data_IF_883021003739
#
_entry.id   IF_883021003739
#
_cell.length_a   1.000
_cell.length_b   1.000
_cell.length_c   1.000
_cell.angle_alpha   90.00
_cell.angle_beta   90.00
_cell.angle_gamma   90.00
#
_symmetry.space_group_name_H-M   'P 1'
#
loop_
_entity.id
_entity.type
_entity.pdbx_description
1 polymer ?
#
# COMPACT_ATOMS: atom_id res chain seq x y z
N UNK A 1 57.00 66.62 -29.32
CA UNK A 1 55.81 66.05 -29.30
C UNK A 1 55.15 64.45 -29.29
N UNK A 2 55.13 63.92 -27.89
CA UNK A 2 54.83 63.00 -27.84
C UNK A 2 53.26 62.34 -28.02
N UNK A 3 53.41 61.24 -28.66
CA UNK A 3 52.25 61.11 -28.73
C UNK A 3 51.95 59.28 -28.35
N UNK A 4 51.03 59.81 -26.82
CA UNK A 4 50.85 58.61 -25.94
C UNK A 4 49.55 57.75 -26.99
N UNK A 5 50.58 56.24 -26.63
CA UNK A 5 49.73 55.26 -27.79
C UNK A 5 48.86 54.71 -25.94
N UNK A 6 47.95 54.72 -26.59
CA UNK A 6 46.70 53.90 -25.80
C UNK A 6 46.54 52.11 -25.99
N UNK A 7 47.07 51.54 -24.94
CA UNK A 7 47.14 50.33 -24.81
C UNK A 7 45.56 49.95 -24.46
N UNK A 8 44.81 49.58 -25.42
CA UNK A 8 43.26 49.05 -25.20
C UNK A 8 43.85 47.52 -24.32
N UNK A 9 43.47 47.52 -23.24
CA UNK A 9 43.42 46.01 -22.50
C UNK A 9 42.22 45.31 -22.95
N UNK A 10 42.75 43.94 -23.50
CA UNK A 10 42.05 42.74 -23.94
C UNK A 10 41.03 42.56 -22.50
N UNK A 11 39.87 42.52 -22.69
CA UNK A 11 38.61 41.76 -22.03
C UNK A 11 39.09 40.51 -21.13
N UNK A 12 39.22 40.44 -20.13
CA UNK A 12 39.57 39.23 -19.23
C UNK A 12 38.70 37.71 -19.76
N UNK A 13 39.47 37.08 -20.61
CA UNK A 13 38.77 35.98 -21.36
C UNK A 13 38.31 35.19 -19.38
N UNK A 14 38.56 35.22 -18.33
CA UNK A 14 38.59 34.41 -17.36
C UNK A 14 37.47 34.71 -16.66
N UNK A 15 36.73 36.13 -16.79
CA UNK A 15 35.30 36.65 -16.11
C UNK A 15 34.24 35.98 -16.83
N UNK A 16 34.11 35.71 -18.11
CA UNK A 16 33.31 35.37 -19.10
C UNK A 16 33.10 33.69 -18.55
N UNK A 17 33.72 33.19 -18.98
CA UNK A 17 34.44 31.85 -18.42
C UNK A 17 34.22 31.51 -17.20
N UNK A 18 33.82 32.19 -15.81
CA UNK A 18 33.76 32.15 -14.69
C UNK A 18 31.99 32.26 -14.36
N UNK A 19 31.84 33.01 -15.00
CA UNK A 19 30.01 33.55 -14.82
C UNK A 19 29.66 32.51 -15.85
N UNK A 20 29.84 31.77 -17.02
CA UNK A 20 29.32 30.59 -17.96
C UNK A 20 29.37 29.61 -16.84
N UNK A 21 30.50 28.72 -16.16
CA UNK A 21 30.99 27.83 -15.09
C UNK A 21 29.83 28.02 -14.24
N UNK A 22 29.47 29.37 -13.46
CA UNK A 22 28.38 29.35 -12.26
C UNK A 22 27.40 29.45 -12.82
N UNK A 23 27.03 29.72 -13.92
CA UNK A 23 25.57 29.28 -14.50
C UNK A 23 24.89 28.14 -14.83
N UNK A 24 25.89 27.52 -15.66
CA UNK A 24 25.66 25.24 -15.80
C UNK A 24 25.54 24.96 -14.32
N UNK A 25 26.32 25.32 -12.94
CA UNK A 25 26.33 24.28 -11.62
C UNK A 25 24.87 24.76 -11.41
N UNK A 26 24.63 26.03 -11.33
CA UNK A 26 23.06 26.32 -11.11
C UNK A 26 22.04 25.69 -11.51
N UNK A 27 21.89 25.93 -12.90
CA UNK A 27 21.01 24.77 -13.77
C UNK A 27 21.48 23.67 -13.49
N UNK A 28 22.31 22.82 -13.56
CA UNK A 28 22.41 21.78 -13.11
C UNK A 28 22.06 20.73 -12.07
N UNK A 29 22.40 21.94 -10.57
CA UNK A 29 22.22 21.54 -9.00
C UNK A 29 19.84 21.93 -9.07
N UNK A 30 19.76 22.41 -9.86
CA UNK A 30 18.05 22.71 -10.12
C UNK A 30 17.58 21.64 -10.75
N UNK A 31 18.01 21.09 -11.94
CA UNK A 31 17.36 19.99 -12.76
C UNK A 31 17.33 19.15 -11.71
N UNK A 32 18.08 18.04 -10.85
CA UNK A 32 18.55 17.10 -9.74
C UNK A 32 17.70 17.29 -8.76
N UNK A 33 17.18 18.53 -8.08
CA UNK A 33 16.40 18.60 -6.86
C UNK A 33 14.95 18.19 -7.51
N UNK A 34 14.91 18.83 -8.37
CA UNK A 34 13.71 18.68 -9.60
C UNK A 34 13.07 17.05 -10.03
N UNK A 35 14.15 16.55 -10.12
CA UNK A 35 14.22 15.13 -10.60
C UNK A 35 13.50 14.05 -9.29
N UNK A 36 14.65 13.98 -8.24
CA UNK A 36 14.60 13.61 -6.77
C UNK A 36 13.21 13.99 -6.08
N UNK A 37 12.11 14.99 -6.92
CA UNK A 37 10.83 14.97 -5.33
C UNK A 37 9.97 14.63 -6.67
N UNK A 38 10.11 14.49 -8.29
CA UNK A 38 8.82 13.61 -8.91
C UNK A 38 8.98 12.21 -9.00
N UNK A 39 10.05 11.36 -8.00
CA UNK A 39 10.31 9.93 -7.39
C UNK A 39 9.27 9.55 -6.55
N UNK A 40 9.31 11.06 -5.49
CA UNK A 40 8.29 10.60 -4.24
C UNK A 40 6.83 10.84 -4.91
N UNK A 41 6.22 10.17 -5.89
CA UNK A 41 5.07 9.98 -6.34
C UNK A 41 4.36 9.03 -5.42
N UNK A 42 4.13 9.04 -4.11
CA UNK A 42 3.86 7.98 -3.02
C UNK A 42 2.64 7.38 -3.92
N UNK A 43 3.16 5.70 -4.30
CA UNK A 43 2.62 4.62 -4.26
C UNK A 43 1.40 4.57 -3.26
N UNK A 44 0.11 5.38 -3.47
CA UNK A 44 -0.66 5.03 -2.76
C UNK A 44 -0.96 3.44 -2.36
N UNK A 45 -1.52 3.25 -1.53
CA UNK A 45 -1.80 2.15 -1.02
C UNK A 45 -3.14 1.75 -1.69
N UNK A 46 -3.44 0.36 -3.29
CA UNK A 46 -4.58 0.15 -3.00
C UNK A 46 -5.63 0.00 -2.23
N UNK A 47 -6.87 1.31 -2.55
CA UNK A 47 -7.56 1.08 -1.35
C UNK A 47 -8.01 -0.85 -0.75
N UNK A 48 -8.02 -0.94 0.34
CA UNK A 48 -8.45 -2.30 0.98
C UNK A 48 -9.80 -2.88 0.17
N UNK A 49 -9.69 -4.08 -0.10
CA UNK A 49 -11.08 -4.60 -0.46
C UNK A 49 -11.79 -4.40 0.81
N UNK A 50 -13.35 -4.36 0.54
CA UNK A 50 -14.57 -4.02 1.31
C UNK A 50 -15.83 -4.89 0.57
N UNK A 51 -15.77 -5.73 1.18
CA UNK A 51 -17.07 -6.81 0.75
C UNK A 51 -18.35 -6.21 1.09
N UNK A 52 -19.36 -6.23 0.32
CA UNK A 52 -20.88 -5.76 0.21
C UNK A 52 -21.58 -6.92 -0.17
N UNK A 53 -22.62 -6.60 1.46
CA UNK A 53 -23.59 -7.31 1.39
C UNK A 53 -24.46 -7.78 0.50
N UNK A 54 -24.49 -8.72 -0.03
CA UNK A 54 -25.33 -9.23 -1.35
C UNK A 54 -24.52 -9.25 -2.64
N UNK A 55 -23.34 -9.01 -2.53
CA UNK A 55 -22.34 -9.07 -3.71
C UNK A 55 -22.45 -10.72 -4.12
N UNK A 56 -22.27 -10.88 -5.64
CA UNK A 56 -21.89 -12.17 -5.93
C UNK A 56 -20.69 -12.77 -5.46
N UNK A 57 -20.74 -14.15 -4.76
CA UNK A 57 -19.71 -15.15 -4.74
C UNK A 57 -20.07 -16.50 -6.13
N UNK A 58 -19.98 -17.28 -5.77
CA UNK A 58 -19.83 -18.53 -7.31
C UNK A 58 -21.00 -19.11 -6.97
N UNK A 59 -21.20 -19.58 -6.05
CA UNK A 59 -23.02 -20.24 -6.25
C UNK A 59 -24.10 -19.36 -5.29
N UNK A 60 -23.61 -18.63 -4.18
CA UNK A 60 -24.89 -18.10 -3.77
C UNK A 60 -24.19 -16.40 -3.76
N UNK A 61 -24.94 -15.43 -3.53
CA UNK A 61 -24.23 -13.91 -3.09
C UNK A 61 -23.72 -14.08 -1.50
N UNK A 62 -23.28 -13.54 -1.17
CA UNK A 62 -22.21 -13.13 0.36
C UNK A 62 -23.06 -12.40 1.40
N UNK A 63 -23.32 -13.18 2.37
CA UNK A 63 -24.42 -12.57 3.48
C UNK A 63 -23.75 -12.82 4.46
N UNK A 64 -22.78 -11.72 4.93
CA UNK A 64 -22.25 -12.11 6.84
C UNK A 64 -23.26 -12.74 7.45
N UNK A 65 -22.56 -13.99 8.30
CA UNK A 65 -23.52 -14.45 9.71
C UNK A 65 -23.08 -13.03 10.96
N UNK A 66 -24.36 -12.69 11.15
CA UNK A 66 -24.41 -12.15 12.51
C UNK A 66 -22.98 -12.71 13.78
N UNK A 67 -22.12 -12.02 14.23
CA UNK A 67 -21.25 -12.27 15.19
C UNK A 67 -22.05 -13.08 16.67
N UNK A 68 -23.34 -12.66 16.50
CA UNK A 68 -24.17 -13.21 17.70
C UNK A 68 -24.68 -14.62 17.39
N UNK A 69 -24.98 -14.52 16.44
CA UNK A 69 -25.23 -16.07 15.64
C UNK A 69 -24.15 -16.92 15.95
N UNK A 70 -22.89 -16.24 15.10
CA UNK A 70 -21.92 -17.45 15.74
C UNK A 70 -21.59 -17.76 16.41
N UNK A 71 -21.41 -16.65 17.81
CA UNK A 71 -21.34 -17.00 19.06
C UNK A 71 -22.41 -18.21 19.51
N UNK A 72 -23.99 -18.23 19.09
CA UNK A 72 -24.47 -19.31 19.58
C UNK A 72 -24.79 -20.34 18.75
N UNK A 73 -24.64 -20.29 17.86
CA UNK A 73 -23.54 -21.47 17.08
C UNK A 73 -22.77 -22.57 17.46
N UNK A 74 -21.45 -21.77 18.18
CA UNK A 74 -20.62 -22.57 18.30
C UNK A 74 -21.01 -23.09 20.14
N UNK A 75 -21.66 -22.59 21.08
CA UNK A 75 -22.28 -22.77 21.65
C UNK A 75 -23.05 -23.54 21.85
N UNK A 76 -24.10 -24.11 20.84
CA UNK A 76 -25.03 -24.92 20.40
C UNK A 76 -23.99 -26.19 19.97
N UNK A 77 -23.07 -25.88 19.15
CA UNK A 77 -22.10 -27.31 18.74
C UNK A 77 -21.42 -27.62 20.17
N UNK A 78 -21.40 -26.73 21.13
CA UNK A 78 -20.39 -27.38 22.14
C UNK A 78 -18.96 -27.17 21.89
N UNK A 79 -18.83 -26.31 21.00
CA UNK A 79 -17.39 -26.32 20.40
C UNK A 79 -16.10 -26.09 21.46
N UNK A 80 -14.93 -26.80 21.67
CA UNK A 80 -13.97 -27.46 22.83
C UNK A 80 -12.99 -26.90 21.87
N UNK A 81 -11.11 -26.57 22.94
CA UNK A 81 -10.33 -26.57 22.87
C UNK A 81 -10.04 -28.10 21.78
N UNK A 82 -10.46 -29.00 22.03
CA UNK A 82 -10.42 -30.43 21.38
C UNK A 82 -11.08 -30.69 20.42
N UNK A 83 -11.86 -29.97 19.67
CA UNK A 83 -12.99 -30.00 18.62
C UNK A 83 -11.26 -29.30 17.41
N UNK A 84 -12.19 -29.91 16.33
CA UNK A 84 -11.70 -29.67 14.59
C UNK A 84 -12.92 -28.89 13.84
N UNK A 85 -12.86 -27.63 13.70
CA UNK A 85 -14.24 -26.88 12.97
C UNK A 85 -13.52 -26.57 11.47
N UNK A 86 -14.37 -27.31 10.66
CA UNK A 86 -14.20 -26.58 9.17
C UNK A 86 -15.56 -25.81 8.87
N UNK A 87 -15.17 -24.38 8.09
CA UNK A 87 -16.41 -23.83 7.44
C UNK A 87 -15.98 -23.87 5.81
N UNK A 88 -16.81 -24.29 5.38
CA UNK A 88 -16.94 -24.25 3.65
C UNK A 88 -17.70 -23.05 2.94
N UNK A 89 -17.21 -22.24 2.74
CA UNK A 89 -17.79 -20.85 2.38
C UNK A 89 -17.58 -19.84 3.34
N UNK A 90 -16.24 -19.73 4.00
CA UNK A 90 -15.80 -19.31 5.20
C UNK A 90 -16.07 -17.68 5.05
N UNK A 91 -15.94 -16.93 3.65
CA UNK A 91 -16.42 -15.55 3.69
C UNK A 91 -14.86 -14.69 4.59
N UNK A 92 -15.32 -13.73 5.19
CA UNK A 92 -14.30 -12.86 6.02
C UNK A 92 -14.04 -13.96 7.33
N UNK A 93 -14.00 -15.13 7.12
CA UNK A 93 -13.52 -15.31 8.47
C UNK A 93 -13.93 -15.93 9.66
N UNK A 94 -14.97 -15.09 9.86
CA UNK A 94 -15.85 -14.62 11.25
C UNK A 94 -15.78 -16.19 12.11
N UNK A 95 -16.22 -17.03 11.66
CA UNK A 95 -17.00 -18.50 12.41
C UNK A 95 -15.29 -18.67 12.68
N UNK A 96 -14.23 -18.96 12.11
CA UNK A 96 -13.37 -19.50 11.99
C UNK A 96 -12.43 -19.36 13.13
N UNK A 97 -12.45 -17.88 12.76
CA UNK A 97 -11.65 -17.08 13.89
C UNK A 97 -12.34 -16.93 15.22
N UNK A 98 -13.57 -17.01 15.29
CA UNK A 98 -14.15 -17.05 16.54
C UNK A 98 -14.04 -18.66 17.76
N UNK A 99 -14.24 -19.62 16.28
CA UNK A 99 -14.01 -21.17 16.84
C UNK A 99 -12.27 -20.89 17.59
N UNK A 100 -11.41 -20.61 16.83
CA UNK A 100 -9.67 -20.43 17.38
C UNK A 100 -10.06 -19.83 18.16
N UNK A 101 -10.30 -18.65 18.17
CA UNK A 101 -10.45 -17.97 19.65
C UNK A 101 -11.00 -18.52 20.97
N UNK A 102 -12.06 -19.55 21.02
CA UNK A 102 -12.43 -20.81 21.44
C UNK A 102 -11.30 -21.61 21.91
N UNK A 103 -10.13 -21.61 21.50
CA UNK A 103 -9.00 -22.84 21.44
C UNK A 103 -9.26 -24.15 20.70
N UNK A 104 -10.42 -23.81 20.10
CA UNK A 104 -10.49 -25.30 18.78
C UNK A 104 -9.30 -24.78 17.48
N UNK A 105 -8.76 -26.41 17.26
CA UNK A 105 -8.30 -26.15 15.72
C UNK A 105 -9.45 -25.46 14.84
N UNK A 106 -9.42 -24.60 13.87
CA UNK A 106 -10.27 -24.26 12.84
C UNK A 106 -9.82 -23.76 11.61
N UNK A 107 -10.60 -24.16 10.69
CA UNK A 107 -9.71 -23.48 9.13
C UNK A 107 -11.59 -23.46 8.36
N UNK A 108 -10.73 -22.57 7.47
CA UNK A 108 -11.86 -21.77 6.31
C UNK A 108 -11.22 -22.14 5.14
N UNK A 109 -11.96 -22.67 4.51
CA UNK A 109 -11.99 -22.97 2.82
C UNK A 109 -13.27 -22.20 2.13
N UNK A 110 -12.43 -21.20 1.28
CA UNK A 110 -13.41 -19.68 0.60
C UNK A 110 -12.49 -19.88 -0.78
N UNK A 111 -14.03 -19.76 -1.49
CA UNK A 111 -13.46 -19.51 -3.36
C UNK A 111 -12.55 -17.83 -3.78
N UNK A 112 -13.24 -17.34 -3.07
CA UNK A 112 -12.66 -15.47 -3.60
C UNK A 112 -11.81 -15.35 -2.94
N UNK A 113 -10.37 -15.09 -4.04
CA UNK A 113 -9.15 -14.83 -3.20
C UNK A 113 -8.84 -13.51 -2.33
N UNK A 114 -9.65 -12.56 -2.50
CA UNK A 114 -9.98 -11.26 -1.71
C UNK A 114 -10.32 -11.61 -0.50
N UNK A 115 -12.11 -12.49 -0.09
CA UNK A 115 -12.41 -12.75 0.89
C UNK A 115 -11.66 -13.60 1.26
N UNK A 116 -10.55 -14.75 1.48
CA UNK A 116 -9.42 -15.21 1.84
C UNK A 116 -8.07 -14.23 2.52
N UNK A 117 -8.12 -13.30 1.73
CA UNK A 117 -6.86 -11.93 2.05
C UNK A 117 -7.48 -11.59 3.67
N UNK A 118 -9.19 -11.05 2.93
CA UNK A 118 -9.30 -10.66 4.20
C UNK A 118 -9.83 -11.11 5.72
N UNK A 119 -9.81 -12.29 5.42
CA UNK A 119 -10.17 -13.47 6.39
C UNK A 119 -8.57 -13.57 7.33
N UNK A 120 -7.34 -13.56 6.17
CA UNK A 120 -6.42 -14.01 6.54
C UNK A 120 -6.07 -12.34 7.58
N UNK A 121 -6.59 -11.04 7.51
CA UNK A 121 -6.08 -9.96 8.05
C UNK A 121 -6.82 -9.68 9.22
N UNK A 122 -8.38 -10.46 9.47
CA UNK A 122 -9.15 -10.45 10.37
C UNK A 122 -8.52 -11.35 11.34
N UNK A 123 -7.84 -12.26 11.26
CA UNK A 123 -7.26 -13.22 12.31
C UNK A 123 -6.12 -12.59 13.08
#
# INVERSE_FOLDING_TARGET
MEGQARRLSAPKENEAMQALRTSIRLVAGSCVTAALALNCAIAQPAPAFEPKVGQRGKDVVWVPTNQQLVDKMLDMAKVTPQDYVIDLGSGDGRTVITAAKRGATAHGIEYNPDMVALSKKNA
#
